data_IF_723337802804
#
_entry.id   IF_723337802804
#
_cell.length_a   1.000
_cell.length_b   1.000
_cell.length_c   1.000
_cell.angle_alpha   90.00
_cell.angle_beta   90.00
_cell.angle_gamma   90.00
#
_symmetry.space_group_name_H-M   'P 1'
#
loop_
_entity.id
_entity.type
_entity.pdbx_description
1 polymer ?
#
# COMPACT_ATOMS: atom_id res chain seq x y z
N UNK A 1 -10.20 13.50 -14.70
CA UNK A 1 -11.56 13.45 -14.14
C UNK A 1 -11.15 12.92 -12.55
N UNK A 2 -11.03 14.41 -11.76
CA UNK A 2 -11.20 14.18 -10.21
C UNK A 2 -11.50 12.83 -9.65
N UNK A 3 -11.09 11.58 -9.05
CA UNK A 3 -11.20 10.85 -8.28
C UNK A 3 -11.87 11.56 -6.99
N UNK A 4 -11.91 12.74 -6.73
CA UNK A 4 -12.19 13.55 -5.67
C UNK A 4 -13.65 13.37 -4.66
N UNK A 5 -14.43 12.31 -6.19
CA UNK A 5 -15.85 12.48 -5.41
C UNK A 5 -16.54 11.12 -5.06
N UNK A 6 -15.59 10.53 -4.99
CA UNK A 6 -15.60 8.43 -4.56
C UNK A 6 -14.81 8.44 -3.16
N UNK A 7 -15.09 8.10 -2.30
CA UNK A 7 -15.14 7.83 -1.12
C UNK A 7 -15.26 6.05 -1.84
N UNK A 8 -14.34 5.18 -2.47
CA UNK A 8 -14.99 4.02 -2.90
C UNK A 8 -13.84 3.22 -1.60
N UNK A 9 -13.04 3.51 -1.24
CA UNK A 9 -12.36 2.62 -0.11
C UNK A 9 -12.67 3.27 1.28
N UNK A 10 -13.22 2.13 1.93
CA UNK A 10 -13.88 2.44 3.38
C UNK A 10 -13.30 1.31 4.60
N UNK A 11 -12.82 2.46 5.35
CA UNK A 11 -12.48 1.19 6.42
C UNK A 11 -13.53 0.37 6.87
N UNK A 12 -13.33 -0.60 6.92
CA UNK A 12 -14.65 -2.03 7.20
C UNK A 12 -14.27 -2.92 8.59
N UNK A 13 -13.27 -2.80 8.97
CA UNK A 13 -12.45 -3.33 10.72
C UNK A 13 -11.15 -2.87 10.53
N UNK A 14 -11.06 -3.44 12.32
CA UNK A 14 -9.65 -3.43 12.72
C UNK A 14 -9.19 -3.72 13.91
N UNK A 15 -7.96 -4.37 13.62
CA UNK A 15 -7.50 -4.57 15.24
C UNK A 15 -6.25 -4.92 15.45
N UNK A 16 -5.85 -4.92 16.79
CA UNK A 16 -4.23 -4.99 16.88
C UNK A 16 -3.72 -6.21 16.39
N UNK A 17 -2.36 -5.91 15.91
CA UNK A 17 -1.79 -6.65 15.46
C UNK A 17 -0.04 -6.84 15.83
N UNK A 18 0.43 -7.93 16.34
CA UNK A 18 1.49 -8.41 16.73
C UNK A 18 1.98 -9.41 15.91
N UNK A 19 3.53 -9.35 15.71
CA UNK A 19 4.51 -10.56 14.78
C UNK A 19 5.75 -10.27 15.50
N UNK A 20 6.35 -11.43 15.31
CA UNK A 20 7.70 -11.16 15.86
C UNK A 20 9.14 -10.19 14.86
N UNK A 21 8.14 -9.61 14.13
CA UNK A 21 8.15 -8.56 13.24
C UNK A 21 8.54 -6.83 13.51
N UNK A 22 7.81 -6.62 14.65
CA UNK A 22 6.94 -5.43 15.02
C UNK A 22 6.09 -5.47 15.91
N UNK A 23 5.90 -4.65 16.86
CA UNK A 23 4.98 -4.51 18.30
C UNK A 23 3.77 -3.49 17.83
N UNK A 24 3.15 -3.23 18.37
CA UNK A 24 1.88 -1.69 18.31
C UNK A 24 1.47 -1.58 16.90
N UNK A 25 0.81 -2.76 16.02
CA UNK A 25 0.55 -2.29 15.17
C UNK A 25 -0.92 -2.46 15.00
N UNK A 26 -1.68 -1.64 14.12
CA UNK A 26 -2.86 -1.78 13.72
C UNK A 26 -3.40 -2.74 12.55
N UNK A 27 -3.79 -3.74 12.43
CA UNK A 27 -4.15 -3.70 11.08
C UNK A 27 -5.81 -3.68 10.88
N UNK A 28 -5.77 -2.69 9.48
CA UNK A 28 -6.62 -2.14 9.08
C UNK A 28 -6.94 -2.51 8.44
N UNK A 29 -8.24 -3.23 7.79
CA UNK A 29 -9.23 -3.61 6.59
C UNK A 29 -9.78 -2.73 6.02
N UNK A 30 -9.80 -2.47 4.79
CA UNK A 30 -10.54 -1.31 4.11
C UNK A 30 -11.35 -2.25 2.73
N UNK A 31 -12.47 -1.46 2.70
CA UNK A 31 -13.25 -2.50 0.93
C UNK A 31 -13.75 -1.20 -0.16
N UNK A 32 -13.13 -1.75 -0.95
CA UNK A 32 -13.57 -1.33 -2.34
C UNK A 32 -15.56 -0.84 -2.44
N UNK A 33 -16.07 -0.05 -1.81
CA UNK A 33 -17.57 -0.15 -2.40
C UNK A 33 -17.94 -0.77 -3.56
N UNK A 34 -17.40 -0.26 -4.86
CA UNK A 34 -18.01 -1.06 -6.13
C UNK A 34 -17.54 -2.58 -6.26
N UNK A 35 -16.08 -2.72 -6.08
CA UNK A 35 -15.93 -4.36 -6.66
C UNK A 35 -15.56 -4.82 -5.71
N UNK A 36 -16.07 -5.03 -4.11
CA UNK A 36 -15.66 -5.45 -2.96
C UNK A 36 -14.47 -5.90 -2.73
N UNK A 37 -13.57 -5.50 -3.72
CA UNK A 37 -12.45 -5.94 -2.97
C UNK A 37 -11.44 -5.55 -1.55
N UNK A 38 -10.87 -6.13 -1.13
CA UNK A 38 -10.06 -5.62 0.31
C UNK A 38 -8.88 -5.20 -0.24
N UNK A 39 -8.39 -4.34 0.98
CA UNK A 39 -7.01 -4.09 0.92
C UNK A 39 -6.54 -3.67 2.35
N UNK A 40 -5.83 -4.15 2.78
CA UNK A 40 -5.09 -3.71 4.56
C UNK A 40 -4.29 -2.56 4.53
N UNK A 41 -3.81 -2.22 5.69
CA UNK A 41 -3.03 -1.68 6.38
C UNK A 41 -2.43 -2.14 7.52
N UNK A 42 -1.45 -2.00 7.75
CA UNK A 42 -0.47 -2.16 9.04
C UNK A 42 0.10 -0.99 9.33
N UNK A 43 -0.38 -0.08 10.36
CA UNK A 43 -0.41 1.40 10.82
C UNK A 43 0.51 0.92 12.29
N UNK A 44 1.50 1.98 12.21
CA UNK A 44 1.96 2.32 13.32
C UNK A 44 1.73 3.69 14.05
N UNK A 45 1.04 3.90 15.16
CA UNK A 45 1.45 5.37 15.57
C UNK A 45 1.17 6.83 14.80
N UNK A 46 0.53 6.35 13.92
CA UNK A 46 0.04 7.44 13.19
C UNK A 46 -1.22 8.97 14.30
N UNK A 47 -0.05 9.91 14.70
CA UNK A 47 -0.45 11.00 15.02
C UNK A 47 -0.63 12.51 14.77
N UNK A 48 0.04 12.95 13.72
CA UNK A 48 -0.21 14.07 13.31
C UNK A 48 -0.47 14.64 11.70
N UNK A 49 -1.31 15.18 10.59
CA UNK A 49 -1.44 15.08 9.69
C UNK A 49 -0.04 15.86 9.02
N UNK A 50 0.87 16.53 9.76
CA UNK A 50 1.88 17.72 9.41
C UNK A 50 3.35 16.45 9.48
N UNK A 51 3.32 15.59 10.00
CA UNK A 51 4.56 14.80 9.72
C UNK A 51 4.49 13.53 9.06
N UNK A 52 6.00 13.53 8.42
CA UNK A 52 6.15 12.06 7.47
C UNK A 52 6.51 10.76 7.77
N UNK A 53 5.68 10.61 7.13
CA UNK A 53 6.11 8.85 7.87
C UNK A 53 6.77 7.98 6.77
N UNK A 54 7.56 6.79 6.83
CA UNK A 54 7.70 5.94 6.32
C UNK A 54 7.06 5.48 5.98
N UNK A 55 6.21 4.90 4.42
CA UNK A 55 5.27 4.13 4.22
C UNK A 55 5.75 2.76 3.31
N UNK A 56 5.67 2.09 3.20
CA UNK A 56 5.51 1.16 2.19
C UNK A 56 4.46 1.04 1.66
N UNK A 57 4.28 0.99 0.13
CA UNK A 57 2.97 0.52 -1.04
C UNK A 57 3.23 -0.51 -1.21
N UNK A 58 2.68 -1.89 -1.17
CA UNK A 58 3.03 -3.47 -1.68
C UNK A 58 1.92 -3.83 -2.09
N UNK A 59 2.03 -4.29 -3.50
CA UNK A 59 0.58 -4.80 -4.17
C UNK A 59 1.11 -6.56 -3.75
N UNK A 60 -0.22 -6.96 -3.49
CA UNK A 60 -0.46 -8.42 -3.01
C UNK A 60 -0.29 -9.19 -4.45
N UNK A 61 0.74 -10.13 -4.48
CA UNK A 61 0.86 -11.37 -5.47
C UNK A 61 1.09 -12.49 -4.59
N UNK A 62 -0.13 -13.42 -4.85
CA UNK A 62 -0.24 -14.52 -4.00
C UNK A 62 1.28 -15.16 -4.30
N UNK A 63 1.43 -15.24 -5.84
CA UNK A 63 2.22 -16.84 -6.77
C UNK A 63 3.46 -15.93 -6.07
N UNK A 64 4.00 -14.51 -5.65
CA UNK A 64 5.23 -14.29 -6.38
C UNK A 64 5.76 -14.03 -4.30
N UNK A 65 4.61 -13.67 -3.85
CA UNK A 65 4.55 -13.27 -2.24
C UNK A 65 4.77 -14.81 -1.34
N UNK A 66 3.71 -15.98 -1.76
CA UNK A 66 3.49 -17.17 -1.34
C UNK A 66 4.50 -18.38 -1.77
N UNK A 67 4.56 -18.42 -3.03
CA UNK A 67 5.19 -19.77 -3.64
C UNK A 67 6.34 -19.01 -4.36
N UNK A 68 7.14 -17.82 -4.10
CA UNK A 68 8.39 -17.74 -4.96
C UNK A 68 9.61 -18.37 -3.99
N UNK A 69 9.92 -19.23 -4.66
CA UNK A 69 11.21 -19.96 -4.07
C UNK A 69 12.43 -19.35 -3.68
N UNK A 70 12.49 -18.02 -4.04
CA UNK A 70 13.30 -17.07 -3.31
C UNK A 70 12.92 -15.60 -2.93
N UNK A 71 12.22 -15.16 -1.54
CA UNK A 71 11.75 -14.66 -1.18
C UNK A 71 12.30 -12.96 -0.95
N UNK A 72 12.70 -12.59 -2.33
CA UNK A 72 12.94 -11.27 -2.50
C UNK A 72 12.06 -10.27 -2.11
N UNK A 73 10.64 -10.87 -2.14
CA UNK A 73 9.29 -9.80 -1.47
C UNK A 73 9.37 -9.89 -0.30
N UNK A 74 9.65 -11.22 0.38
CA UNK A 74 9.52 -10.92 2.50
C UNK A 74 10.31 -10.53 2.73
N UNK A 75 11.47 -10.36 1.94
CA UNK A 75 12.75 -9.19 2.33
C UNK A 75 12.28 -7.41 2.66
N UNK A 76 11.88 -7.17 1.31
CA UNK A 76 10.94 -5.83 1.21
C UNK A 76 10.30 -5.70 2.31
N UNK A 77 9.33 -6.23 2.51
CA UNK A 77 8.04 -6.24 3.68
C UNK A 77 8.46 -6.31 5.32
N UNK A 78 9.87 -7.52 5.20
CA UNK A 78 10.89 -7.27 6.41
C UNK A 78 11.44 -6.14 6.73
N UNK A 79 12.22 -5.86 5.86
CA UNK A 79 12.90 -4.15 6.28
C UNK A 79 11.68 -3.01 5.83
N UNK A 80 10.55 -3.03 5.73
CA UNK A 80 9.93 -2.10 5.95
C UNK A 80 9.34 -1.68 7.45
N UNK A 81 9.15 -3.19 7.90
CA UNK A 81 8.53 -3.46 9.03
C UNK A 81 10.34 -2.90 10.00
N UNK A 82 11.30 -3.22 9.67
CA UNK A 82 12.38 -2.59 10.76
C UNK A 82 12.91 -1.15 10.92
N UNK A 83 12.48 -0.20 9.44
CA UNK A 83 11.89 0.98 9.14
C UNK A 83 11.34 1.80 10.01
N UNK A 84 9.75 1.49 10.18
CA UNK A 84 9.08 1.58 10.67
C UNK A 84 8.91 1.46 12.28
N UNK A 85 9.89 0.18 12.62
CA UNK A 85 9.87 0.31 14.10
C UNK A 85 11.01 1.12 14.53
N UNK A 86 11.78 1.66 13.53
CA UNK A 86 12.88 2.03 14.21
C UNK A 86 12.92 3.78 14.35
N UNK A 87 11.36 4.25 13.10
CA UNK A 87 11.09 5.33 13.03
C UNK A 87 10.22 6.32 14.31
N UNK A 88 9.71 4.39 14.73
CA UNK A 88 8.62 4.20 15.91
C UNK A 88 6.93 4.48 15.45
N UNK A 89 6.83 5.18 13.90
CA UNK A 89 5.32 5.53 13.28
C UNK A 89 5.57 4.92 12.04
N UNK A 90 4.50 4.74 10.89
CA UNK A 90 4.49 4.55 10.01
C UNK A 90 3.51 3.80 9.36
N UNK A 91 3.72 3.14 8.09
CA UNK A 91 2.46 1.82 7.54
C UNK A 91 3.36 1.41 6.57
N UNK A 92 2.11 -0.02 6.41
CA UNK A 92 2.29 -1.02 5.36
C UNK A 92 0.93 -1.38 4.49
N UNK A 93 0.92 -1.01 3.19
CA UNK A 93 -0.15 -0.93 2.71
C UNK A 93 -0.62 -1.62 1.40
N UNK A 94 -1.12 -2.47 1.89
CA UNK A 94 -1.41 -4.31 0.89
C UNK A 94 -2.93 -3.57 0.56
N UNK A 95 -2.33 -3.73 -1.39
CA UNK A 95 -3.20 -3.49 -2.11
C UNK A 95 -3.60 -4.38 -2.81
N UNK A 96 -4.37 -5.28 -2.41
CA UNK A 96 -5.04 -6.40 -3.07
C UNK A 96 -5.70 -6.02 -4.84
N UNK A 97 -4.94 -7.18 -5.65
CA UNK A 97 -5.72 -6.90 -6.95
C UNK A 97 -6.11 -8.27 -7.04
N UNK A 98 -6.68 -8.57 -6.62
CA UNK A 98 -8.14 -9.89 -7.03
C UNK A 98 -8.53 -9.65 -8.72
N UNK A 99 -7.74 -9.81 -9.52
CA UNK A 99 -7.77 -9.87 -10.92
C UNK A 99 -8.20 -11.24 -10.82
N UNK A 100 -9.78 -11.84 -9.84
CA UNK A 100 -10.16 -12.86 -10.36
C UNK A 100 -11.53 -12.45 -11.62
N UNK A 101 -11.77 -13.32 -12.47
CA UNK A 101 -11.67 -15.23 -12.32
C UNK A 101 -10.93 -15.23 -13.77
N UNK A 102 -10.42 -14.49 -14.41
CA UNK A 102 -9.48 -14.71 -15.35
C UNK A 102 -7.89 -14.62 -15.67
N UNK A 103 -7.33 -15.29 -15.01
CA UNK A 103 -6.09 -15.38 -14.47
C UNK A 103 -5.54 -15.66 -16.07
N UNK A 104 -6.45 -16.74 -16.93
CA UNK A 104 -5.50 -17.20 -18.07
C UNK A 104 -6.20 -16.10 -19.59
N UNK A 105 -6.79 -15.27 -19.22
CA UNK A 105 -6.75 -14.05 -20.16
C UNK A 105 -5.74 -12.73 -19.99
N UNK A 106 -5.37 -12.60 -18.39
CA UNK A 106 -4.45 -11.46 -17.89
C UNK A 106 -2.95 -12.13 -18.35
N UNK A 107 -3.16 -13.39 -18.27
CA UNK A 107 -1.78 -13.50 -19.20
C UNK A 107 -1.13 -12.74 -20.69
N UNK A 108 -2.34 -12.98 -21.26
CA UNK A 108 -1.89 -12.20 -22.82
C UNK A 108 -2.03 -10.98 -23.11
N UNK A 109 -2.42 -10.29 -21.69
CA UNK A 109 -2.91 -8.60 -22.08
C UNK A 109 -1.92 -7.63 -20.91
N UNK A 110 -0.61 -8.65 -20.36
CA UNK A 110 0.07 -7.87 -19.27
C UNK A 110 0.76 -6.96 -19.74
N UNK A 111 0.94 -6.92 -21.28
CA UNK A 111 2.16 -5.55 -21.58
C UNK A 111 1.41 -4.44 -21.93
N UNK A 112 0.32 -4.11 -22.33
CA UNK A 112 -0.37 -2.98 -22.90
C UNK A 112 -1.40 -2.52 -21.64
N UNK A 113 -1.50 -3.10 -20.55
CA UNK A 113 -2.28 -2.35 -19.30
C UNK A 113 -2.24 -1.81 -17.97
N UNK A 114 -0.41 -2.11 -18.44
CA UNK A 114 0.37 -1.83 -16.70
C UNK A 114 -0.08 -0.58 -16.36
N UNK A 115 0.56 1.08 -17.62
CA UNK A 115 0.19 1.71 -16.71
C UNK A 115 -1.46 2.74 -16.10
N UNK A 116 -2.04 1.81 -16.90
CA UNK A 116 -3.92 2.35 -15.95
C UNK A 116 -4.11 1.78 -14.66
N UNK A 117 -3.32 0.41 -14.49
CA UNK A 117 -3.64 -0.25 -13.48
C UNK A 117 -2.55 0.08 -12.71
N UNK A 118 -1.59 0.98 -12.69
CA UNK A 118 -0.69 1.49 -11.56
C UNK A 118 -1.19 2.39 -10.74
N UNK A 119 -1.77 3.24 -11.99
CA UNK A 119 -2.13 4.67 -11.84
C UNK A 119 -3.32 4.43 -10.75
N UNK A 120 -4.20 3.37 -11.01
CA UNK A 120 -5.68 2.90 -10.07
C UNK A 120 -5.01 2.12 -8.71
N UNK A 121 -4.23 1.47 -8.56
CA UNK A 121 -3.99 1.14 -7.29
C UNK A 121 -3.38 1.87 -6.99
N UNK A 122 -2.67 2.91 -7.21
CA UNK A 122 -1.56 4.12 -5.94
C UNK A 122 -3.14 5.07 -6.03
N UNK A 123 -4.42 5.29 -6.58
CA UNK A 123 -5.17 5.55 -5.97
C UNK A 123 -5.77 5.23 -4.87
N UNK A 124 -6.35 3.70 -4.81
CA UNK A 124 -6.74 2.80 -3.53
C UNK A 124 -5.59 3.37 -2.50
N UNK A 125 -4.46 3.02 -2.58
CA UNK A 125 -3.21 3.42 -1.67
C UNK A 125 -3.11 4.78 -1.15
N UNK A 126 -3.62 5.97 -1.86
CA UNK A 126 -3.45 7.24 -1.58
C UNK A 126 -5.29 7.44 -0.69
N UNK A 127 -6.27 7.26 -1.12
CA UNK A 127 -7.50 7.15 -0.04
C UNK A 127 -7.20 6.16 1.00
N UNK A 128 -6.39 5.13 1.32
CA UNK A 128 -6.05 4.34 2.15
C UNK A 128 -5.33 5.51 3.45
N UNK A 129 -4.55 5.98 2.51
CA UNK A 129 -3.89 6.97 3.14
C UNK A 129 -3.80 7.96 3.98
N UNK A 130 -4.93 8.50 2.98
CA UNK A 130 -6.09 9.57 3.82
C UNK A 130 -6.92 9.34 4.77
N UNK A 131 -7.51 7.89 4.56
CA UNK A 131 -8.59 7.77 5.62
C UNK A 131 -7.74 7.37 7.02
N UNK A 132 -6.33 7.00 7.30
CA UNK A 132 -5.39 6.62 8.30
C UNK A 132 -4.92 7.69 8.55
N UNK A 133 -5.11 8.87 7.97
CA UNK A 133 -4.65 10.50 8.20
C UNK A 133 -3.12 10.54 8.05
N UNK A 134 -2.50 10.16 7.14
CA UNK A 134 -1.38 10.37 6.56
C UNK A 134 -1.86 11.32 5.20
N UNK A 135 -0.89 12.05 5.15
CA UNK A 135 -0.61 13.20 4.07
C UNK A 135 0.80 13.55 3.53
N UNK A 136 1.76 13.14 4.31
CA UNK A 136 3.46 13.11 3.83
C UNK A 136 3.75 12.05 4.12
N UNK A 137 4.41 11.27 2.98
CA UNK A 137 5.52 10.22 3.07
C UNK A 137 6.66 10.40 3.05
N UNK A 138 7.35 9.41 3.64
CA UNK A 138 8.91 8.73 3.31
C UNK A 138 8.42 7.26 2.39
N UNK A 139 8.46 7.38 1.06
CA UNK A 139 8.23 6.43 0.60
C UNK A 139 9.55 5.01 0.20
N UNK A 140 9.24 4.04 1.18
CA UNK A 140 9.82 3.01 1.29
C UNK A 140 9.64 2.07 -0.22
N UNK A 141 10.74 2.04 -1.47
CA UNK A 141 11.07 1.60 -2.26
C UNK A 141 12.25 1.52 -2.95
N UNK A 142 12.10 0.42 -3.52
CA UNK A 142 13.83 0.16 -4.75
C UNK A 142 13.58 0.48 -6.17
N UNK A 143 12.34 0.79 -6.51
CA UNK A 143 11.82 1.49 -7.73
C UNK A 143 12.55 2.39 -8.20
N UNK A 144 12.88 3.51 -9.61
CA UNK A 144 13.93 4.24 -9.68
C UNK A 144 12.25 5.15 -10.21
N UNK A 145 10.95 4.42 -10.48
CA UNK A 145 9.72 5.20 -11.09
C UNK A 145 9.70 6.28 -9.95
N UNK A 146 9.43 7.37 -11.11
CA UNK A 146 9.05 8.80 -10.36
C UNK A 146 7.22 8.39 -9.81
N UNK A 147 6.88 8.24 -8.56
CA UNK A 147 5.28 8.00 -8.33
C UNK A 147 4.77 9.42 -8.18
N UNK A 148 4.20 10.13 -9.52
CA UNK A 148 3.86 11.06 -9.78
C UNK A 148 2.67 10.97 -9.61
N UNK A 149 1.63 9.49 -9.49
CA UNK A 149 0.46 9.44 -9.25
C UNK A 149 -0.03 9.79 -7.93
N UNK A 150 1.12 9.85 -6.73
CA UNK A 150 0.65 10.33 -5.47
C UNK A 150 0.31 11.67 -5.48
N UNK A 151 1.04 12.71 -6.17
CA UNK A 151 1.00 14.37 -6.23
C UNK A 151 -0.59 14.65 -6.81
N UNK A 152 -1.05 13.76 -7.26
CA UNK A 152 -2.54 13.93 -7.54
C UNK A 152 -3.65 13.56 -7.03
N UNK A 153 -3.15 13.10 -6.12
CA UNK A 153 -4.37 12.39 -4.28
C UNK A 153 -4.02 13.06 -3.74
N UNK A 154 -2.94 14.05 -3.45
CA UNK A 154 -2.93 15.24 -2.20
C UNK A 154 -2.28 14.26 -1.18
N UNK A 155 -1.26 13.85 -1.83
CA UNK A 155 0.23 12.93 -1.07
C UNK A 155 1.06 13.45 -1.27
N UNK A 156 1.64 13.99 -0.21
CA UNK A 156 3.84 14.73 -0.35
C UNK A 156 4.18 13.35 -0.25
N UNK A 157 5.05 13.21 -1.53
CA UNK A 157 6.54 12.33 -1.13
C UNK A 157 7.56 12.94 -0.75
N UNK A 158 7.89 13.23 0.56
CA UNK A 158 8.98 14.06 1.20
C UNK A 158 9.98 13.46 1.01
N UNK A 159 10.33 12.03 0.77
CA UNK A 159 11.53 11.52 0.73
C UNK A 159 11.18 10.17 0.14
N UNK A 160 12.28 9.69 -0.49
CA UNK A 160 12.24 7.75 -0.88
C UNK A 160 13.37 7.55 -0.14
N UNK A 161 13.51 6.43 0.11
CA UNK A 161 14.02 4.87 0.76
C UNK A 161 14.36 3.94 0.27
N UNK A 162 14.93 3.62 -0.16
CA UNK A 162 15.41 2.08 -0.34
C UNK A 162 15.73 1.64 0.40
N UNK A 163 15.08 0.32 0.23
CA UNK A 163 14.82 -0.73 1.30
C UNK A 163 15.51 -2.05 0.87
#
# INVERSE_FOLDING_TARGET
YRLKYNKIINQVSERPFESDKGNDFVLKIFENSISKEKHYALVKNIKSLNESYPVRMHKLNIEKDIFAEKNIFGDEINHSFDVIEKHGSGAIVLINNDIAPNILKAFDQRQKKNNKLELREYGVGAQILKNIGIKKIILLSNSNKKIIALDGFDIEITEQQKI
#
